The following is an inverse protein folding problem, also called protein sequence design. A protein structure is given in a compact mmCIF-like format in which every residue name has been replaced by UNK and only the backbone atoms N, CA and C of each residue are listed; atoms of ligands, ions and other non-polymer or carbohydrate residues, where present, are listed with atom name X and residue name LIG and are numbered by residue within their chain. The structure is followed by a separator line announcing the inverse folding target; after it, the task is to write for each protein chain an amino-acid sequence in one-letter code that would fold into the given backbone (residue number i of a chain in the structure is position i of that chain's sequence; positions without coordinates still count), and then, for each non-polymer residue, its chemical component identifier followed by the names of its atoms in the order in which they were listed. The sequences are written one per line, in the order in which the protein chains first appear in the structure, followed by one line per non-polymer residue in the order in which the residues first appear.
data_IF_764060488974
#
_entry.id   IF_764060488974
#
_cell.length_a   1.000
_cell.length_b   1.000
_cell.length_c   1.000
_cell.angle_alpha   90.00
_cell.angle_beta   90.00
_cell.angle_gamma   90.00
#
_symmetry.space_group_name_H-M   'P 1'
#
loop_
_entity.id
_entity.type
_entity.pdbx_description
1 polymer ?
#
# COMPACT_ATOMS: atom_id res chain seq x y z
N UNK A 1 -5.35 7.54 -13.34
CA UNK A 1 -4.83 7.87 -11.85
C UNK A 1 -5.30 6.82 -10.93
N UNK A 2 -4.08 6.14 -10.03
CA UNK A 2 -4.17 5.30 -9.17
C UNK A 2 -5.43 5.42 -8.36
N UNK A 3 -6.53 5.04 -8.49
CA UNK A 3 -7.59 4.85 -7.62
C UNK A 3 -7.37 3.99 -6.47
N UNK A 4 -7.27 2.63 -6.60
CA UNK A 4 -7.41 1.83 -5.65
C UNK A 4 -6.00 0.81 -5.50
N UNK A 5 -5.39 0.31 -4.18
CA UNK A 5 -4.57 -0.79 -4.12
C UNK A 5 -5.15 -1.71 -3.37
N UNK A 6 -5.43 -3.15 -3.78
CA UNK A 6 -5.77 -4.41 -3.29
C UNK A 6 -4.79 -5.12 -3.47
N UNK A 7 -4.39 -5.85 -1.97
CA UNK A 7 -3.35 -6.88 -1.83
C UNK A 7 -3.99 -8.17 -0.92
N UNK A 8 -3.55 -8.97 -1.29
CA UNK A 8 -4.02 -10.24 -1.07
C UNK A 8 -2.63 -11.18 -1.03
N UNK A 9 -2.42 -12.16 0.16
CA UNK A 9 -1.44 -12.96 0.03
C UNK A 9 -0.23 -12.64 0.00
N UNK A 10 0.06 -11.19 0.44
CA UNK A 10 1.17 -11.12 0.19
C UNK A 10 2.52 -10.73 1.57
N UNK A 11 3.38 -11.23 1.27
CA UNK A 11 4.69 -11.11 2.79
C UNK A 11 3.57 -11.66 3.70
N UNK A 12 3.23 -10.46 4.61
CA UNK A 12 2.63 -10.72 6.24
C UNK A 12 0.91 -10.52 5.99
N UNK A 13 0.74 -9.94 4.98
CA UNK A 13 -0.59 -9.28 4.97
C UNK A 13 -1.49 -10.33 4.24
N UNK A 14 -2.52 -10.82 5.06
CA UNK A 14 -3.92 -11.53 4.14
C UNK A 14 -4.53 -10.92 3.54
N UNK A 15 -4.87 -9.69 3.52
CA UNK A 15 -5.51 -8.54 2.53
C UNK A 15 -5.24 -7.15 3.58
N UNK A 16 -5.01 -6.26 2.50
CA UNK A 16 -4.79 -4.68 2.39
C UNK A 16 -5.95 -4.20 2.25
N UNK A 17 -6.18 -3.13 2.04
CA UNK A 17 -7.08 -1.87 0.95
C UNK A 17 -6.72 -0.64 1.27
N UNK A 18 -6.45 -0.08 0.30
CA UNK A 18 -5.62 1.11 -0.06
C UNK A 18 -6.48 2.63 -0.86
N UNK A 19 -7.40 3.27 -0.83
CA UNK A 19 -7.97 4.00 -1.90
C UNK A 19 -7.28 5.57 -1.74
N UNK A 20 -6.68 5.58 -2.93
CA UNK A 20 -5.85 6.67 -3.15
C UNK A 20 -6.52 8.05 -3.45
N UNK A 21 -6.26 9.25 -3.24
CA UNK A 21 -6.71 10.24 -3.34
C UNK A 21 -6.38 11.08 -4.81
N UNK A 22 -6.82 12.27 -4.94
CA UNK A 22 -6.27 13.31 -6.14
C UNK A 22 -5.26 13.74 -5.21
N UNK A 23 -3.99 14.17 -5.74
CA UNK A 23 -2.78 14.96 -4.95
C UNK A 23 -1.64 14.31 -4.43
N UNK A 24 -1.08 14.73 -3.54
CA UNK A 24 0.05 14.01 -2.66
C UNK A 24 -0.77 12.79 -1.87
N UNK A 25 -0.10 11.39 -1.89
CA UNK A 25 -0.72 10.73 -0.42
C UNK A 25 0.66 10.32 0.26
N UNK A 26 0.35 10.21 1.35
CA UNK A 26 1.77 10.83 2.18
C UNK A 26 1.22 9.25 3.61
N UNK A 27 2.40 8.47 2.97
CA UNK A 27 2.13 7.07 3.82
C UNK A 27 2.91 7.12 4.86
N UNK A 28 2.38 7.54 6.23
CA UNK A 28 3.53 7.50 8.10
C UNK A 28 3.42 6.04 8.72
N UNK A 29 3.60 6.44 9.45
CA UNK A 29 3.52 4.58 10.63
C UNK A 29 4.97 4.68 11.00
N UNK A 30 5.53 4.04 12.26
CA UNK A 30 6.52 3.42 12.49
C UNK A 30 7.07 2.22 12.11
N UNK A 31 8.52 1.78 12.52
CA UNK A 31 9.12 0.69 11.59
C UNK A 31 8.28 -0.23 11.57
N UNK A 32 7.91 -1.51 11.15
CA UNK A 32 7.23 -2.42 11.02
C UNK A 32 5.63 -2.10 10.56
N UNK A 33 5.71 -0.90 10.62
CA UNK A 33 3.73 -0.37 10.25
C UNK A 33 3.56 -1.08 8.84
N UNK A 34 4.28 -1.33 7.62
CA UNK A 34 3.64 -2.10 6.69
C UNK A 34 3.85 -0.94 5.45
N UNK A 35 4.40 -0.02 5.81
CA UNK A 35 4.62 0.84 4.63
C UNK A 35 5.73 0.45 3.47
N UNK A 36 6.45 -0.35 3.92
CA UNK A 36 7.83 -1.04 2.64
C UNK A 36 6.92 -1.72 1.87
N UNK A 37 5.87 -2.72 2.76
CA UNK A 37 5.08 -3.52 1.95
C UNK A 37 3.92 -2.67 0.96
N UNK A 38 3.45 -1.63 1.05
CA UNK A 38 2.62 -0.89 0.33
C UNK A 38 3.85 -0.59 -1.25
N UNK A 39 4.53 0.20 -0.92
CA UNK A 39 5.71 0.39 -2.05
C UNK A 39 6.20 -0.54 -3.07
N UNK A 40 6.21 -1.55 -2.00
CA UNK A 40 6.73 -3.34 -2.92
C UNK A 40 4.92 -3.73 -3.79
N UNK A 41 3.82 -3.69 -3.19
CA UNK A 41 2.89 -4.02 -4.03
C UNK A 41 2.64 -3.11 -5.08
N UNK A 42 2.81 -1.73 -5.09
CA UNK A 42 2.60 -0.35 -6.06
C UNK A 42 3.48 -0.95 -7.25
N UNK A 43 4.85 -1.16 -7.09
CA UNK A 43 6.20 -1.74 -7.60
C UNK A 43 5.73 -2.55 -8.72
N UNK A 44 4.87 -3.54 -8.52
CA UNK A 44 4.28 -4.66 -9.06
C UNK A 44 3.32 -4.50 -10.63
N UNK A 45 3.03 -3.39 -10.03
CA UNK A 45 1.52 -2.77 -11.05
C UNK A 45 2.70 -2.46 -12.76
#
# INVERSE_FOLDING_TARGET
MLEQLRVENFVLVEKAFLDFHPGLNVLTGETGAGKSLVVEALGLL
#
